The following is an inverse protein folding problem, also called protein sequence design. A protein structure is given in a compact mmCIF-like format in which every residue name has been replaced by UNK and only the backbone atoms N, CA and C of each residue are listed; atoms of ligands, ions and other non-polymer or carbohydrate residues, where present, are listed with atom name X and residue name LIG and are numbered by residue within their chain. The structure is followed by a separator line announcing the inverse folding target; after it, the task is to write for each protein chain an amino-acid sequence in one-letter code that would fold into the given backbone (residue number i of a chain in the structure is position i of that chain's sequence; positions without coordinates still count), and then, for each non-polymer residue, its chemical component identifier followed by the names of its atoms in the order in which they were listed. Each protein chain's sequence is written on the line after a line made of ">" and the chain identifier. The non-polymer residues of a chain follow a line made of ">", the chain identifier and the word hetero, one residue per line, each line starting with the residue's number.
data_IF_024113025289
#
_entry.id   IF_024113025289
#
_cell.length_a   1.000
_cell.length_b   1.000
_cell.length_c   1.000
_cell.angle_alpha   90.00
_cell.angle_beta   90.00
_cell.angle_gamma   90.00
#
_symmetry.space_group_name_H-M   'P 1'
#
loop_
_entity.id
_entity.type
_entity.pdbx_description
1 polymer ?
#
# COMPACT_ATOMS: atom_id res chain seq x y z
N UNK A 1 9.02 -53.42 -33.45
CA UNK A 1 8.76 -52.28 -32.80
C UNK A 1 10.04 -51.70 -31.52
N UNK A 2 9.53 -52.64 -30.68
CA UNK A 2 10.01 -52.39 -29.33
C UNK A 2 12.19 -51.36 -29.90
N UNK A 3 12.56 -52.82 -30.52
CA UNK A 3 14.13 -52.80 -30.39
C UNK A 3 14.32 -51.69 -31.53
N UNK A 4 13.70 -50.60 -32.77
CA UNK A 4 13.87 -49.89 -33.40
C UNK A 4 14.07 -48.74 -32.20
N UNK A 5 13.10 -48.51 -31.49
CA UNK A 5 12.16 -47.08 -30.84
C UNK A 5 13.60 -47.22 -29.63
N UNK A 6 14.39 -47.97 -28.95
CA UNK A 6 15.47 -48.12 -28.37
C UNK A 6 16.33 -47.90 -28.97
N UNK A 7 16.66 -48.05 -30.20
CA UNK A 7 18.16 -47.66 -31.17
C UNK A 7 18.50 -46.16 -31.37
N UNK A 8 16.57 -45.74 -31.64
CA UNK A 8 16.54 -44.38 -32.25
C UNK A 8 17.17 -43.20 -31.22
N UNK A 9 16.49 -43.52 -29.76
CA UNK A 9 16.76 -43.13 -28.75
C UNK A 9 17.98 -42.86 -28.26
N UNK A 10 18.84 -44.20 -28.51
CA UNK A 10 20.40 -44.19 -27.94
C UNK A 10 20.69 -43.45 -29.44
N UNK A 11 20.79 -43.39 -30.60
CA UNK A 11 20.86 -42.83 -31.55
C UNK A 11 21.01 -41.22 -31.24
N UNK A 12 19.93 -40.34 -30.81
CA UNK A 12 19.51 -39.12 -30.17
C UNK A 12 20.31 -38.97 -29.17
N UNK A 13 20.87 -39.69 -28.10
CA UNK A 13 21.57 -39.53 -26.72
C UNK A 13 23.05 -39.93 -27.84
N UNK A 14 23.90 -40.42 -28.40
CA UNK A 14 25.30 -40.25 -29.18
C UNK A 14 25.18 -39.03 -29.83
N UNK A 15 23.42 -38.47 -30.71
CA UNK A 15 24.06 -37.13 -31.54
C UNK A 15 24.50 -36.07 -30.41
N UNK A 16 23.80 -36.30 -28.96
CA UNK A 16 23.74 -35.38 -28.06
C UNK A 16 25.00 -34.94 -27.41
N UNK A 17 25.73 -36.35 -27.32
CA UNK A 17 26.70 -36.27 -26.50
C UNK A 17 27.77 -35.62 -27.63
N UNK A 18 28.19 -36.48 -28.36
CA UNK A 18 29.10 -35.69 -29.58
C UNK A 18 28.73 -34.10 -30.06
N UNK A 19 27.51 -33.50 -29.97
CA UNK A 19 27.37 -32.43 -30.36
C UNK A 19 27.72 -31.49 -28.87
N UNK A 20 27.93 -32.04 -27.69
CA UNK A 20 28.43 -31.03 -26.71
C UNK A 20 29.83 -31.16 -26.85
N UNK A 21 30.42 -32.42 -26.74
CA UNK A 21 32.08 -32.65 -27.10
C UNK A 21 32.29 -31.61 -28.07
N UNK A 22 31.50 -31.27 -29.35
CA UNK A 22 31.92 -29.97 -30.21
C UNK A 22 32.18 -28.75 -29.59
N UNK A 23 31.40 -28.72 -28.99
CA UNK A 23 31.66 -27.30 -28.12
C UNK A 23 32.52 -27.42 -27.50
N UNK A 24 32.88 -28.20 -26.60
CA UNK A 24 34.37 -27.79 -25.90
C UNK A 24 35.76 -27.33 -26.44
N UNK A 25 35.58 -28.05 -27.86
CA UNK A 25 36.89 -27.94 -28.53
C UNK A 25 36.87 -26.53 -29.22
N UNK A 26 36.07 -25.95 -29.05
CA UNK A 26 35.70 -24.29 -29.68
C UNK A 26 35.96 -23.43 -28.71
N UNK A 27 36.08 -23.68 -27.16
CA UNK A 27 37.19 -22.75 -25.99
C UNK A 27 38.68 -21.85 -27.06
N UNK A 28 38.93 -20.78 -26.95
CA UNK A 28 39.94 -20.70 -27.78
C UNK A 28 41.24 -20.89 -26.63
N UNK A 29 42.45 -21.76 -26.96
CA UNK A 29 43.34 -21.91 -26.93
C UNK A 29 43.90 -21.02 -26.93
N UNK A 30 44.36 -20.41 -25.31
CA UNK A 30 45.40 -19.47 -25.70
C UNK A 30 46.87 -19.97 -25.47
N UNK A 31 47.67 -19.98 -26.22
CA UNK A 31 49.02 -19.87 -26.49
C UNK A 31 50.12 -19.45 -25.58
N UNK A 32 51.10 -19.79 -24.92
CA UNK A 32 51.67 -19.63 -24.06
C UNK A 32 53.12 -18.85 -24.03
N UNK A 33 52.95 -17.73 -23.83
CA UNK A 33 54.54 -16.97 -24.09
C UNK A 33 55.29 -16.65 -22.84
N UNK A 34 56.11 -17.42 -22.57
CA UNK A 34 57.76 -17.04 -21.88
C UNK A 34 57.69 -16.33 -20.63
N UNK A 35 57.84 -17.12 -19.52
CA UNK A 35 58.60 -16.68 -18.45
C UNK A 35 58.21 -15.25 -17.51
N UNK A 36 57.83 -15.37 -16.00
CA UNK A 36 57.76 -14.53 -15.28
C UNK A 36 57.33 -14.76 -13.94
N UNK A 37 58.13 -14.78 -12.88
CA UNK A 37 57.90 -15.48 -11.42
C UNK A 37 56.69 -14.65 -10.82
N UNK A 38 55.27 -14.82 -10.96
CA UNK A 38 54.12 -14.30 -10.68
C UNK A 38 54.35 -15.07 -9.16
N UNK A 39 53.84 -13.71 -8.10
CA UNK A 39 53.53 -14.22 -6.80
C UNK A 39 52.49 -15.18 -6.52
N UNK A 40 52.53 -15.82 -5.26
CA UNK A 40 51.53 -16.71 -5.16
C UNK A 40 50.11 -16.25 -4.45
N UNK A 41 49.48 -16.60 -5.33
CA UNK A 41 47.97 -15.40 -5.21
C UNK A 41 47.73 -15.98 -3.95
N UNK A 42 47.97 -14.75 -2.85
CA UNK A 42 47.32 -14.77 -1.25
C UNK A 42 45.63 -14.86 -1.21
N UNK A 43 44.59 -15.29 -0.85
CA UNK A 43 43.57 -15.17 -0.76
C UNK A 43 42.99 -13.92 -0.61
N UNK A 44 42.78 -13.02 -1.50
CA UNK A 44 42.08 -11.55 -1.09
C UNK A 44 40.37 -11.77 -0.36
N UNK A 45 40.06 -11.66 0.68
CA UNK A 45 38.78 -11.56 1.27
C UNK A 45 37.94 -10.73 0.09
N UNK A 46 36.98 -11.10 -0.18
CA UNK A 46 36.14 -10.14 -1.16
C UNK A 46 36.16 -8.25 -0.08
N UNK A 47 35.99 -7.52 -0.73
CA UNK A 47 35.84 -6.54 0.14
C UNK A 47 34.28 -6.36 0.53
N UNK A 48 34.17 -6.32 1.93
CA UNK A 48 32.94 -5.69 2.28
C UNK A 48 32.07 -4.82 1.41
N UNK A 49 30.68 -5.05 0.96
CA UNK A 49 29.71 -4.53 0.35
C UNK A 49 29.72 -3.34 1.33
N UNK A 50 30.27 -1.58 1.01
CA UNK A 50 30.31 -0.85 1.49
C UNK A 50 29.45 0.06 1.03
N UNK A 51 28.46 -0.37 0.49
CA UNK A 51 27.23 0.90 -0.10
C UNK A 51 26.53 2.00 0.74
N UNK A 52 26.36 3.01 0.04
CA UNK A 52 26.15 4.32 0.86
C UNK A 52 24.39 3.94 0.76
N UNK A 53 23.79 4.46 2.28
CA UNK A 53 22.28 4.21 2.41
C UNK A 53 21.68 4.70 1.71
N UNK A 54 20.47 3.77 1.14
CA UNK A 54 19.82 4.33 -0.02
C UNK A 54 18.56 4.50 0.66
N UNK A 55 18.06 5.63 0.49
CA UNK A 55 16.94 6.47 1.13
C UNK A 55 15.73 6.51 0.39
N UNK A 56 15.37 5.49 0.76
CA UNK A 56 14.05 4.84 -0.32
C UNK A 56 12.46 5.98 0.41
N UNK A 57 12.05 6.18 -0.11
CA UNK A 57 10.31 6.84 0.37
C UNK A 57 9.82 5.59 -0.44
N UNK A 58 8.73 5.28 0.62
CA UNK A 58 7.91 4.19 0.26
C UNK A 58 6.62 4.59 -0.10
N UNK A 59 5.66 3.97 -0.78
CA UNK A 59 4.51 4.77 -1.13
C UNK A 59 3.47 5.17 -0.34
N UNK A 60 3.51 4.53 0.95
CA UNK A 60 2.55 5.46 2.02
C UNK A 60 3.42 6.75 2.64
N UNK A 61 4.30 7.15 1.89
CA UNK A 61 5.14 8.54 2.46
C UNK A 61 6.33 8.42 3.23
N UNK A 62 6.76 7.38 3.70
CA UNK A 62 7.72 6.71 4.53
C UNK A 62 9.03 6.93 4.03
N UNK A 63 9.87 7.67 4.82
CA UNK A 63 11.37 7.50 4.48
C UNK A 63 11.96 6.58 5.31
N UNK A 64 12.19 5.16 4.64
CA UNK A 64 13.34 4.89 4.86
C UNK A 64 14.72 5.01 4.81
N UNK A 65 15.31 4.28 6.20
CA UNK A 65 16.83 4.25 6.04
C UNK A 65 17.12 3.07 6.26
N UNK A 66 18.00 2.59 5.37
CA UNK A 66 18.57 0.60 5.94
C UNK A 66 19.78 0.86 5.42
N UNK A 67 20.30 0.43 6.92
CA UNK A 67 22.10 -0.16 6.57
C UNK A 67 22.12 -1.43 6.71
N UNK A 68 22.79 -2.25 6.42
CA UNK A 68 23.94 -3.49 7.02
C UNK A 68 24.94 -3.43 7.09
N UNK A 69 24.78 -4.11 8.42
CA UNK A 69 25.95 -3.96 9.44
C UNK A 69 25.89 -5.51 9.37
N UNK A 70 27.26 -6.16 9.38
CA UNK A 70 27.44 -7.60 9.57
C UNK A 70 28.91 -7.77 10.58
N UNK A 71 28.95 -8.45 11.25
CA UNK A 71 30.14 -8.71 12.27
C UNK A 71 30.29 -10.16 12.20
N UNK A 72 31.98 -10.22 12.14
CA UNK A 72 32.26 -11.29 12.00
C UNK A 72 31.93 -12.83 12.61
N UNK A 73 31.04 -13.78 12.80
CA UNK A 73 30.26 -14.90 13.24
C UNK A 73 31.52 -16.41 13.02
N UNK A 74 30.95 -17.49 13.75
CA UNK A 74 31.22 -18.96 14.15
C UNK A 74 30.56 -19.55 12.46
N UNK A 75 30.86 -21.04 12.45
CA UNK A 75 30.58 -21.15 11.56
C UNK A 75 28.78 -21.61 11.23
N UNK A 76 28.78 -21.67 10.00
CA UNK A 76 27.05 -21.42 9.93
C UNK A 76 26.00 -22.23 10.85
N UNK A 77 26.15 -23.22 11.15
CA UNK A 77 25.64 -24.61 11.85
C UNK A 77 25.46 -23.80 13.20
N UNK A 78 26.44 -22.78 13.80
CA UNK A 78 25.97 -22.47 14.79
C UNK A 78 25.55 -21.69 14.83
N UNK A 79 25.86 -20.73 14.08
CA UNK A 79 25.09 -18.99 14.06
C UNK A 79 23.60 -19.48 13.53
N UNK A 80 22.94 -20.49 12.45
CA UNK A 80 21.92 -20.62 12.20
C UNK A 80 20.96 -20.58 13.81
N UNK A 81 21.77 -21.45 14.18
CA UNK A 81 20.87 -22.15 15.62
C UNK A 81 20.64 -20.62 16.72
N UNK A 82 21.58 -19.41 16.63
CA UNK A 82 21.42 -18.05 17.63
C UNK A 82 20.03 -17.23 16.65
N UNK A 83 19.29 -17.32 17.25
CA UNK A 83 18.28 -16.06 17.20
C UNK A 83 18.69 -14.61 16.77
N UNK A 84 19.81 -14.22 17.24
CA UNK A 84 20.85 -12.66 17.28
C UNK A 84 21.37 -12.98 15.81
N UNK A 85 21.79 -13.87 15.50
CA UNK A 85 22.67 -14.05 14.14
C UNK A 85 22.02 -13.59 13.15
N UNK A 86 20.52 -13.38 13.26
CA UNK A 86 20.08 -12.67 11.85
C UNK A 86 19.56 -11.65 12.46
N UNK A 87 19.52 -10.73 12.96
CA UNK A 87 18.02 -9.89 13.40
C UNK A 87 17.69 -8.57 12.33
N UNK A 88 16.89 -7.98 12.43
CA UNK A 88 16.22 -6.78 11.84
C UNK A 88 15.70 -5.75 12.90
N UNK A 89 16.34 -4.48 13.23
CA UNK A 89 15.38 -3.81 13.78
C UNK A 89 15.18 -2.64 13.40
N UNK A 90 13.94 -2.40 13.05
CA UNK A 90 12.70 -1.35 12.88
C UNK A 90 12.88 -0.33 13.75
N UNK A 91 12.78 0.43 13.82
CA UNK A 91 12.58 2.06 14.41
C UNK A 91 11.66 3.09 13.72
N UNK A 92 10.61 3.28 14.06
CA UNK A 92 9.75 4.44 13.38
C UNK A 92 9.86 5.93 13.75
N UNK A 93 10.16 6.67 13.63
CA UNK A 93 10.45 8.05 14.65
C UNK A 93 8.83 8.87 13.82
N UNK A 94 7.70 9.13 14.57
CA UNK A 94 7.11 9.74 14.36
C UNK A 94 6.64 10.99 15.13
N UNK A 95 6.47 12.13 14.89
CA UNK A 95 6.20 13.91 15.82
C UNK A 95 4.85 13.41 15.99
N UNK A 96 4.09 13.76 17.59
CA UNK A 96 3.38 13.79 17.57
C UNK A 96 2.79 15.39 17.61
N UNK A 97 1.94 15.82 17.00
CA UNK A 97 1.23 17.20 16.42
C UNK A 97 0.73 17.80 17.58
N UNK A 98 0.45 18.70 17.80
CA UNK A 98 0.23 19.92 19.10
C UNK A 98 -1.15 20.38 18.45
N UNK A 99 -2.33 20.32 19.16
CA UNK A 99 -3.72 20.66 18.91
C UNK A 99 -3.69 22.46 18.56
N UNK A 100 -4.24 23.43 17.58
CA UNK A 100 -4.19 24.25 17.52
C UNK A 100 -5.37 24.69 18.42
N UNK A 101 -5.19 26.14 19.28
CA UNK A 101 -5.95 26.36 20.52
C UNK A 101 -6.55 28.08 20.22
N UNK A 102 -5.54 28.70 19.38
CA UNK A 102 -6.58 29.72 19.01
C UNK A 102 -6.76 30.04 18.07
N UNK A 103 -7.53 31.19 17.57
CA UNK A 103 -8.63 31.88 16.71
C UNK A 103 -7.21 31.67 14.97
N UNK A 104 -6.39 32.63 15.92
CA UNK A 104 -5.06 32.91 14.89
C UNK A 104 -4.37 31.60 14.28
N UNK A 105 -4.43 30.81 15.10
CA UNK A 105 -3.53 29.15 14.18
C UNK A 105 -4.81 28.53 13.46
N UNK A 106 -5.92 28.58 13.86
CA UNK A 106 -6.63 27.91 13.06
C UNK A 106 -7.01 28.58 11.81
N UNK A 107 -6.83 30.17 12.10
CA UNK A 107 -7.28 30.70 10.36
C UNK A 107 -5.76 30.21 9.63
N UNK A 108 -4.59 29.90 10.03
CA UNK A 108 -3.81 29.18 9.11
C UNK A 108 -4.00 28.31 8.25
N UNK A 109 -4.55 27.42 8.53
CA UNK A 109 -5.53 26.71 8.00
C UNK A 109 -6.74 26.40 7.25
N UNK A 110 -7.56 27.50 7.69
CA UNK A 110 -8.62 28.01 7.17
C UNK A 110 -8.99 29.50 7.60
N UNK A 111 -8.27 30.04 6.50
CA UNK A 111 -8.11 32.24 6.75
C UNK A 111 -9.23 32.41 6.53
N UNK A 112 -10.81 32.05 6.16
CA UNK A 112 -12.03 32.79 5.90
C UNK A 112 -12.71 32.45 7.57
N UNK A 113 -12.42 31.42 8.28
CA UNK A 113 -12.57 30.86 9.71
C UNK A 113 -13.34 32.12 10.42
N UNK A 114 -12.80 32.79 10.63
CA UNK A 114 -12.67 34.24 11.60
C UNK A 114 -14.02 34.91 11.14
N UNK A 115 -13.94 35.15 9.51
CA UNK A 115 -15.58 35.83 8.97
C UNK A 115 -16.57 34.94 9.31
N UNK A 116 -16.45 33.61 9.03
CA UNK A 116 -17.58 32.71 8.67
C UNK A 116 -18.43 32.64 10.04
N UNK A 117 -17.11 32.38 11.62
CA UNK A 117 -17.67 32.20 12.55
C UNK A 117 -16.51 33.26 13.71
N UNK A 118 -17.37 34.36 13.85
CA UNK A 118 -16.98 35.75 14.86
C UNK A 118 -17.08 35.46 16.04
N UNK A 119 -17.85 34.81 16.25
CA UNK A 119 -17.83 34.24 17.84
C UNK A 119 -17.00 33.39 18.11
N UNK A 120 -16.18 32.38 17.66
CA UNK A 120 -15.50 31.44 17.82
C UNK A 120 -14.43 32.00 18.64
N UNK A 121 -13.46 33.51 18.23
CA UNK A 121 -13.01 33.96 19.18
C UNK A 121 -13.07 34.18 20.64
N UNK A 122 -14.29 34.22 21.22
CA UNK A 122 -14.70 34.39 22.33
C UNK A 122 -14.92 32.91 23.23
N UNK A 123 -14.44 31.46 22.64
CA UNK A 123 -15.02 30.01 22.76
C UNK A 123 -13.55 29.28 22.66
N UNK A 124 -12.72 29.61 21.90
CA UNK A 124 -11.49 29.51 21.30
C UNK A 124 -10.43 29.58 22.41
N UNK A 125 -9.84 28.99 23.20
CA UNK A 125 -8.63 28.85 24.19
C UNK A 125 -8.18 27.49 24.29
N UNK A 126 -7.00 27.73 25.37
CA UNK A 126 -6.22 26.36 25.76
C UNK A 126 -7.14 25.55 26.40
N UNK A 127 -7.95 25.56 26.94
CA UNK A 127 -8.58 24.87 28.07
C UNK A 127 -9.86 24.30 27.03
N UNK A 128 -10.13 24.99 25.87
CA UNK A 128 -10.98 24.17 24.71
C UNK A 128 -10.70 23.08 23.99
N UNK A 129 -9.37 22.50 24.16
CA UNK A 129 -8.51 21.32 23.31
C UNK A 129 -9.49 20.00 24.59
N UNK A 130 -10.32 19.72 23.15
CA UNK A 130 -10.79 17.95 23.68
C UNK A 130 -9.97 16.76 23.97
N UNK A 131 -10.17 16.35 24.95
CA UNK A 131 -9.15 15.24 25.27
C UNK A 131 -9.32 14.24 24.47
N UNK A 132 -10.43 14.01 23.32
CA UNK A 132 -10.34 13.70 22.61
C UNK A 132 -9.20 13.23 21.14
N UNK A 133 -8.45 14.56 20.90
CA UNK A 133 -7.70 14.81 20.06
C UNK A 133 -6.27 13.82 20.52
N UNK A 134 -6.37 13.80 22.29
CA UNK A 134 -5.09 13.06 22.44
C UNK A 134 -5.61 11.22 22.34
N UNK A 135 -6.67 10.80 22.49
CA UNK A 135 -7.18 10.15 22.18
C UNK A 135 -6.97 9.33 21.28
N UNK A 136 -7.53 9.93 20.01
CA UNK A 136 -6.92 10.08 18.41
C UNK A 136 -5.75 9.32 18.44
N UNK A 137 -4.84 10.01 18.71
CA UNK A 137 -3.29 10.14 18.50
C UNK A 137 -2.73 8.89 19.05
N UNK A 138 -2.66 8.81 20.31
CA UNK A 138 -3.04 7.51 20.81
C UNK A 138 -3.30 6.48 20.30
N UNK A 139 -4.76 6.12 19.64
CA UNK A 139 -5.03 5.36 18.86
C UNK A 139 -4.07 5.02 17.67
N UNK A 140 -3.88 6.26 17.16
CA UNK A 140 -2.64 5.60 15.86
C UNK A 140 -1.57 5.36 16.49
N UNK A 141 -0.53 6.06 16.77
CA UNK A 141 0.03 5.30 18.09
C UNK A 141 0.26 3.99 18.09
N UNK A 142 -0.76 3.69 18.59
CA UNK A 142 -1.28 2.00 18.92
C UNK A 142 -1.59 1.03 17.03
N UNK A 143 -1.75 2.21 16.58
CA UNK A 143 -2.10 1.19 15.27
C UNK A 143 -0.04 0.90 14.39
N UNK A 144 0.33 2.15 14.46
CA UNK A 144 1.57 2.44 14.33
C UNK A 144 2.80 1.07 15.01
N UNK A 145 2.47 1.36 15.84
CA UNK A 145 2.98 0.01 16.96
C UNK A 145 2.69 -1.63 16.90
N UNK A 146 1.38 -1.64 16.51
CA UNK A 146 0.90 -2.68 16.11
C UNK A 146 1.33 -3.54 14.50
N UNK A 147 1.16 -2.73 13.91
CA UNK A 147 1.67 -3.08 12.48
C UNK A 147 2.90 -2.14 11.88
N UNK A 148 4.30 -1.90 12.74
CA UNK A 148 5.33 -1.62 12.27
C UNK A 148 6.17 -3.04 11.85
N UNK A 149 5.99 -3.73 11.85
CA UNK A 149 6.39 -4.97 10.76
C UNK A 149 5.61 -5.68 9.75
N UNK A 150 4.34 -5.00 9.61
CA UNK A 150 3.54 -4.90 8.04
C UNK A 150 3.42 -3.68 7.77
N UNK A 151 4.74 -3.19 7.07
CA UNK A 151 4.61 -1.66 6.25
C UNK A 151 4.10 -1.69 5.51
N UNK A 152 3.14 -2.33 4.77
CA UNK A 152 1.27 -2.54 4.15
C UNK A 152 0.79 -2.05 4.68
N UNK A 153 0.57 -2.31 5.91
CA UNK A 153 -0.72 -1.81 6.98
C UNK A 153 -0.38 -0.79 7.68
N UNK A 154 0.69 -0.15 7.34
CA UNK A 154 1.27 0.93 8.38
C UNK A 154 0.62 2.35 7.96
N UNK A 155 0.31 3.26 9.31
CA UNK A 155 -0.49 4.08 8.68
C UNK A 155 0.58 5.18 7.69
N UNK A 156 -0.59 5.88 6.64
CA UNK A 156 0.29 7.02 5.65
C UNK A 156 0.89 8.29 6.46
N UNK A 157 1.77 8.71 6.23
CA UNK A 157 2.09 10.10 6.91
C UNK A 157 0.71 10.86 6.43
N UNK A 158 0.04 11.15 5.18
CA UNK A 158 -1.14 11.65 5.52
C UNK A 158 -2.03 11.54 6.31
N UNK A 159 -2.51 9.80 6.34
CA UNK A 159 -3.51 9.81 7.75
C UNK A 159 -2.76 9.43 9.27
N UNK A 160 -1.66 9.54 8.81
CA UNK A 160 -1.10 9.88 10.72
C UNK A 160 -1.26 11.73 10.83
N UNK A 161 -1.32 12.89 10.15
CA UNK A 161 -1.33 14.06 10.11
C UNK A 161 -2.68 14.70 9.45
N UNK A 162 -3.67 13.34 9.59
CA UNK A 162 -5.14 14.40 8.76
C UNK A 162 -5.41 15.13 9.83
N UNK A 163 -5.72 15.18 10.92
CA UNK A 163 -6.60 16.12 12.30
C UNK A 163 -5.26 17.01 12.88
N UNK A 164 -6.18 18.68 12.49
CA UNK A 164 -5.05 19.58 13.61
C UNK A 164 -5.71 20.16 14.65
N UNK A 165 -6.70 19.88 15.11
CA UNK A 165 -7.55 20.26 16.44
C UNK A 165 -8.60 19.51 16.38
N UNK A 166 -9.06 18.71 17.61
CA UNK A 166 -10.30 18.69 17.98
C UNK A 166 -11.06 20.18 19.34
N UNK A 167 -11.96 20.50 19.01
CA UNK A 167 -12.14 21.84 20.70
C UNK A 167 -13.51 21.37 20.64
N UNK A 168 -13.67 21.43 22.30
CA UNK A 168 -15.02 21.21 22.52
C UNK A 168 -15.10 23.01 23.57
N UNK A 169 -16.34 23.77 22.44
CA UNK A 169 -16.61 24.77 22.72
C UNK A 169 -17.83 25.11 23.21
N UNK A 170 -17.98 25.90 24.48
CA UNK A 170 -19.05 26.80 25.02
C UNK A 170 -19.15 28.01 24.95
N UNK A 171 -20.12 28.38 24.39
CA UNK A 171 -20.70 29.82 24.00
C UNK A 171 -20.83 30.44 24.98
N UNK A 172 -20.89 32.17 25.25
CA UNK A 172 -20.22 31.84 26.96
C UNK A 172 -22.01 32.98 27.25
N UNK A 173 -22.51 33.42 26.28
CA UNK A 173 -24.10 33.54 26.70
C UNK A 173 -24.81 32.82 26.79
N UNK A 174 -25.30 32.33 25.80
CA UNK A 174 -26.29 30.90 25.25
C UNK A 174 -26.03 29.91 25.73
N UNK A 175 -24.70 29.31 26.63
CA UNK A 175 -24.40 28.38 26.94
C UNK A 175 -24.58 26.70 26.02
N UNK A 176 -24.73 27.24 24.80
CA UNK A 176 -24.96 26.44 24.09
C UNK A 176 -23.28 25.87 23.68
N UNK A 177 -23.34 24.35 23.67
CA UNK A 177 -22.01 23.66 23.66
C UNK A 177 -21.95 23.35 21.84
N UNK A 178 -20.67 23.15 21.31
CA UNK A 178 -20.11 22.72 19.87
C UNK A 178 -19.06 22.00 19.76
N UNK A 179 -18.57 21.22 19.38
CA UNK A 179 -17.77 20.19 18.98
C UNK A 179 -16.81 20.66 17.57
N UNK A 180 -15.74 21.59 17.47
CA UNK A 180 -14.97 21.99 16.43
C UNK A 180 -13.93 20.82 16.36
N UNK A 181 -13.97 20.62 14.96
CA UNK A 181 -12.89 19.66 14.45
C UNK A 181 -12.47 20.60 13.29
N UNK A 182 -11.33 20.46 13.04
CA UNK A 182 -10.46 21.12 12.16
C UNK A 182 -9.23 20.15 11.41
N UNK A 183 -9.78 19.12 10.43
CA UNK A 183 -9.04 18.15 9.98
C UNK A 183 -9.04 18.13 8.16
N UNK A 184 -8.33 17.42 7.73
CA UNK A 184 -7.64 16.97 6.10
C UNK A 184 -8.04 15.70 5.63
N UNK A 185 -8.93 15.38 5.13
CA UNK A 185 -9.83 14.29 4.93
C UNK A 185 -9.24 13.96 4.02
N UNK A 186 -8.71 13.09 3.09
CA UNK A 186 -9.11 12.57 1.67
C UNK A 186 -9.88 10.74 1.90
N UNK A 187 -10.91 11.28 1.97
CA UNK A 187 -12.15 10.40 1.88
C UNK A 187 -13.36 10.37 1.04
N UNK A 188 -13.08 9.28 0.13
CA UNK A 188 -14.02 9.53 -0.73
C UNK A 188 -15.30 8.89 -0.49
N UNK A 189 -16.25 9.24 0.35
CA UNK A 189 -17.11 8.67 0.76
C UNK A 189 -18.32 8.32 -0.24
N UNK A 190 -17.80 8.99 -1.07
CA UNK A 190 -19.40 9.06 -2.83
C UNK A 190 -19.12 7.80 -3.64
N UNK A 191 -20.53 7.36 -3.57
CA UNK A 191 -20.78 6.07 -3.97
C UNK A 191 -22.08 6.01 -4.92
N UNK A 192 -22.83 4.79 -5.61
CA UNK A 192 -23.26 4.90 -6.55
C UNK A 192 -24.88 4.47 -5.90
N UNK A 193 -26.12 5.28 -6.52
CA UNK A 193 -27.44 4.62 -5.83
C UNK A 193 -28.25 4.84 -7.14
N UNK A 194 -28.36 3.70 -7.63
CA UNK A 194 -29.43 3.57 -9.20
C UNK A 194 -31.00 3.47 -8.73
N UNK A 195 -31.40 3.65 -7.30
CA UNK A 195 -32.75 4.05 -6.62
C UNK A 195 -33.11 5.60 -7.28
N UNK A 196 -31.75 6.37 -7.07
CA UNK A 196 -31.95 7.85 -6.50
C UNK A 196 -31.40 8.58 -7.72
N UNK A 197 -30.18 7.91 -8.03
CA UNK A 197 -29.38 8.60 -9.39
C UNK A 197 -28.78 7.46 -10.50
N UNK A 198 -30.44 7.62 -11.23
CA UNK A 198 -29.99 6.25 -12.73
C UNK A 198 -29.12 6.35 -13.75
N UNK A 199 -28.68 8.16 -13.74
CA UNK A 199 -27.65 8.13 -14.52
C UNK A 199 -26.38 8.40 -14.09
N UNK A 200 -25.60 7.52 -14.68
CA UNK A 200 -24.11 8.31 -13.71
C UNK A 200 -23.47 9.19 -14.21
N UNK A 201 -23.29 10.06 -13.03
CA UNK A 201 -22.45 11.74 -13.95
C UNK A 201 -21.17 10.71 -13.94
N UNK A 202 -20.61 11.52 -14.84
CA UNK A 202 -19.35 11.06 -15.63
C UNK A 202 -18.08 11.59 -14.48
N UNK A 203 -17.93 10.88 -13.70
CA UNK A 203 -17.34 10.55 -12.44
C UNK A 203 -15.97 10.93 -12.60
N UNK A 204 -15.02 11.21 -11.84
CA UNK A 204 -13.59 11.23 -11.85
C UNK A 204 -13.33 10.17 -11.95
N UNK A 205 -11.42 9.65 -12.50
CA UNK A 205 -10.81 8.47 -12.83
C UNK A 205 -10.98 8.13 -11.27
N UNK A 206 -10.88 8.46 -9.86
CA UNK A 206 -10.53 7.86 -8.91
C UNK A 206 -12.34 7.53 -7.84
N UNK A 207 -13.12 7.98 -8.76
CA UNK A 207 -14.68 7.47 -8.42
C UNK A 207 -14.76 6.15 -7.96
N UNK A 208 -14.98 5.51 -6.68
CA UNK A 208 -15.48 4.36 -6.25
C UNK A 208 -16.97 4.12 -6.10
N UNK A 209 -17.53 3.76 -7.11
CA UNK A 209 -19.33 3.64 -7.63
C UNK A 209 -19.84 2.64 -6.10
N UNK A 210 -18.89 1.94 -5.45
CA UNK A 210 -19.06 0.95 -3.93
C UNK A 210 -18.58 1.36 -3.23
N UNK A 211 -19.18 1.85 -1.88
CA UNK A 211 -18.02 1.89 -0.84
C UNK A 211 -18.86 0.88 0.67
N UNK A 212 -18.29 1.43 1.74
CA UNK A 212 -18.38 0.27 2.51
C UNK A 212 -20.12 1.42 3.40
N UNK A 213 -19.95 2.43 3.07
CA UNK A 213 -21.49 3.01 3.49
C UNK A 213 -22.74 3.07 2.29
N UNK A 214 -23.19 1.53 2.70
CA UNK A 214 -24.36 0.67 1.86
C UNK A 214 -25.17 0.65 2.51
N UNK A 215 -26.50 0.28 1.57
CA UNK A 215 -28.41 -0.26 2.52
C UNK A 215 -28.67 -0.94 1.38
N UNK A 216 -29.81 -1.93 1.51
CA UNK A 216 -30.00 -2.47 0.50
C UNK A 216 -31.00 -1.57 -0.48
N UNK A 217 -30.85 -2.07 -1.74
CA UNK A 217 -31.72 -1.46 -2.65
C UNK A 217 -33.55 -1.29 -2.47
N UNK A 218 -34.07 -0.25 -2.70
CA UNK A 218 -35.52 -0.16 -2.43
C UNK A 218 -36.45 -0.50 -3.86
N UNK A 219 -35.55 0.15 -5.32
CA UNK A 219 -35.98 -0.69 -6.50
C UNK A 219 -35.27 -1.33 -7.28
N UNK A 220 -35.89 -1.98 -8.48
CA UNK A 220 -35.36 -2.62 -9.49
C UNK A 220 -34.17 -2.22 -10.30
N UNK A 221 -34.24 -0.65 -10.34
CA UNK A 221 -33.65 0.02 -11.43
C UNK A 221 -32.13 -0.22 -11.18
N UNK A 222 -31.44 -0.97 -12.00
CA UNK A 222 -30.18 -1.22 -11.91
C UNK A 222 -28.89 0.40 -11.70
N UNK A 223 -27.77 -0.38 -11.40
CA UNK A 223 -26.90 0.71 -10.72
C UNK A 223 -26.07 0.97 -12.02
N UNK A 224 -26.07 2.58 -12.39
CA UNK A 224 -25.24 2.97 -13.45
C UNK A 224 -23.88 2.52 -13.60
N UNK A 225 -23.19 2.31 -12.80
CA UNK A 225 -21.91 1.58 -12.54
C UNK A 225 -21.86 0.15 -13.28
N UNK A 226 -23.20 -0.56 -12.93
CA UNK A 226 -23.04 -2.55 -12.70
C UNK A 226 -22.62 -2.62 -14.39
N UNK A 227 -22.94 -2.33 -15.37
CA UNK A 227 -22.99 -2.84 -16.71
C UNK A 227 -21.79 -3.12 -17.06
N UNK A 228 -20.77 -1.09 -16.55
CA UNK A 228 -19.00 -1.11 -16.83
C UNK A 228 -18.61 -2.54 -16.26
N UNK A 229 -18.59 -2.12 -14.90
CA UNK A 229 -17.98 -3.65 -13.87
C UNK A 229 -18.31 -5.15 -14.14
N UNK A 230 -19.94 -5.53 -14.90
CA UNK A 230 -19.81 -6.30 -15.67
C UNK A 230 -18.91 -6.97 -16.59
N UNK A 231 -18.77 -5.53 -17.80
CA UNK A 231 -18.09 -5.98 -18.64
C UNK A 231 -16.47 -6.05 -18.90
N UNK A 232 -15.87 -4.97 -17.52
CA UNK A 232 -14.75 -5.37 -17.00
C UNK A 232 -14.45 -6.94 -16.55
N UNK A 233 -15.66 -7.57 -15.87
CA UNK A 233 -15.83 -9.02 -14.86
C UNK A 233 -15.03 -10.05 -16.11
N UNK A 234 -16.28 -9.75 -17.00
CA UNK A 234 -15.98 -10.63 -18.37
C UNK A 234 -14.87 -10.80 -18.92
N UNK A 235 -13.80 -9.36 -19.59
CA UNK A 235 -12.87 -9.38 -20.13
C UNK A 235 -12.04 -10.28 -19.18
N UNK A 236 -11.62 -9.93 -17.84
CA UNK A 236 -10.79 -10.37 -16.87
C UNK A 236 -10.78 -11.64 -17.07
N UNK A 237 -12.26 -12.40 -16.72
CA UNK A 237 -12.40 -13.69 -16.77
C UNK A 237 -12.03 -14.39 -18.16
N UNK A 238 -11.83 -13.89 -19.74
CA UNK A 238 -11.81 -14.18 -21.10
C UNK A 238 -10.40 -14.13 -20.95
N UNK A 239 -9.58 -12.91 -20.18
CA UNK A 239 -8.29 -13.01 -20.31
C UNK A 239 -7.50 -14.36 -19.20
N UNK A 240 -7.96 -14.39 -18.37
CA UNK A 240 -7.74 -15.58 -17.27
C UNK A 240 -7.83 -17.13 -18.30
N UNK A 241 -8.93 -17.04 -18.84
CA UNK A 241 -9.03 -18.62 -19.61
C UNK A 241 -8.06 -18.63 -20.92
N UNK A 242 -7.44 -17.55 -21.47
CA UNK A 242 -6.44 -17.40 -22.48
C UNK A 242 -5.27 -18.16 -21.99
N UNK A 243 -5.09 -18.91 -22.72
CA UNK A 243 -3.95 -20.07 -22.89
C UNK A 243 -2.49 -19.52 -23.17
N UNK A 244 -2.06 -18.06 -23.67
CA UNK A 244 -1.61 -17.40 -23.40
C UNK A 244 -0.79 -16.38 -22.41
N UNK A 245 -1.98 -16.40 -20.87
CA UNK A 245 -1.56 -16.12 -19.71
C UNK A 245 -1.00 -16.76 -18.72
N UNK A 246 0.73 -15.51 -18.52
CA UNK A 246 1.58 -16.02 -17.89
C UNK A 246 0.94 -16.47 -16.53
N UNK A 247 1.65 -17.80 -15.91
CA UNK A 247 0.97 -18.24 -14.56
C UNK A 247 1.05 -17.24 -13.46
N UNK A 248 2.03 -16.34 -13.02
CA UNK A 248 1.98 -15.08 -11.83
C UNK A 248 0.83 -14.65 -12.56
N UNK A 249 0.16 -13.86 -14.12
CA UNK A 249 -0.90 -13.06 -14.50
C UNK A 249 -1.97 -14.23 -14.16
N UNK A 250 -2.12 -14.98 -13.59
CA UNK A 250 -3.17 -16.09 -13.47
C UNK A 250 -3.68 -15.92 -12.08
N UNK A 251 -2.13 -15.89 -11.23
CA UNK A 251 -2.86 -15.24 -9.79
C UNK A 251 -3.44 -14.27 -9.59
N UNK A 252 -2.66 -13.18 -10.50
CA UNK A 252 -3.21 -11.78 -9.99
C UNK A 252 -4.93 -12.02 -10.27
N UNK A 253 -4.58 -12.38 -12.01
CA UNK A 253 -6.51 -12.33 -12.33
C UNK A 253 -7.25 -12.98 -11.70
N UNK A 254 -7.46 -14.38 -11.19
CA UNK A 254 -8.34 -15.18 -9.62
C UNK A 254 -8.11 -13.81 -8.99
N UNK A 255 -7.42 -13.32 -8.21
CA UNK A 255 -7.64 -12.72 -7.17
C UNK A 255 -8.81 -11.52 -7.57
N UNK A 256 -8.48 -10.54 -8.72
CA UNK A 256 -9.30 -9.68 -9.42
C UNK A 256 -10.58 -10.38 -9.91
N UNK A 257 -10.75 -11.42 -10.33
CA UNK A 257 -11.98 -12.12 -10.68
C UNK A 257 -12.85 -11.81 -9.24
N UNK A 258 -12.15 -12.70 -8.27
CA UNK A 258 -12.83 -12.77 -7.02
C UNK A 258 -13.33 -11.71 -6.28
N UNK A 259 -12.72 -10.26 -6.96
CA UNK A 259 -12.86 -9.35 -6.21
C UNK A 259 -14.10 -8.35 -7.21
N UNK A 260 -14.37 -8.50 -8.42
CA UNK A 260 -15.12 -7.98 -9.22
C UNK A 260 -16.23 -8.74 -9.03
N UNK A 261 -16.85 -9.91 -9.03
CA UNK A 261 -17.66 -10.86 -8.72
C UNK A 261 -18.27 -10.36 -7.71
N UNK A 262 -17.36 -9.92 -6.13
CA UNK A 262 -17.92 -9.57 -5.18
C UNK A 262 -18.92 -7.91 -5.12
N UNK A 263 -18.23 -7.11 -6.25
CA UNK A 263 -18.18 -5.83 -6.33
C UNK A 263 -19.81 -6.12 -7.33
N UNK A 264 -19.83 -6.88 -8.23
CA UNK A 264 -21.01 -6.76 -9.21
C UNK A 264 -22.11 -7.11 -8.52
N UNK A 265 -22.22 -8.43 -7.35
CA UNK A 265 -22.58 -8.33 -6.51
C UNK A 265 -23.55 -7.85 -5.42
N UNK A 266 -22.55 -6.37 -4.55
CA UNK A 266 -22.60 -5.59 -4.27
C UNK A 266 -23.51 -4.38 -4.99
N UNK A 267 -23.37 -3.93 -6.18
CA UNK A 267 -24.01 -3.03 -7.16
C UNK A 267 -25.07 -3.76 -7.13
N UNK A 268 -25.51 -5.03 -7.35
CA UNK A 268 -26.81 -5.51 -7.99
C UNK A 268 -27.47 -5.43 -6.67
N UNK A 269 -27.58 -5.19 -5.48
CA UNK A 269 -28.17 -5.59 -4.31
C UNK A 269 -28.28 -4.29 -3.17
N UNK A 270 -27.12 -3.67 -3.19
CA UNK A 270 -27.24 -2.37 -2.41
C UNK A 270 -27.12 -1.01 -3.10
N UNK A 271 -27.83 -0.16 -2.45
CA UNK A 271 -27.48 1.21 -2.77
C UNK A 271 -26.42 1.98 -1.77
N UNK A 272 -25.61 3.06 -2.43
CA UNK A 272 -24.55 3.64 -1.27
C UNK A 272 -24.72 5.37 -1.18
N UNK A 273 -24.07 5.67 -0.38
CA UNK A 273 -24.09 6.82 0.45
C UNK A 273 -23.78 7.69 -1.10
N UNK A 274 -24.61 9.22 -1.16
CA UNK A 274 -23.97 10.12 -2.11
C UNK A 274 -24.03 11.22 -1.63
N UNK A 275 -22.40 11.93 -1.78
CA UNK A 275 -22.24 12.89 -0.84
C UNK A 275 -23.15 13.99 -1.57
N UNK A 276 -23.58 14.06 -2.50
CA UNK A 276 -24.59 15.13 -2.42
C UNK A 276 -25.49 15.81 -2.25
N UNK A 277 -26.39 14.50 -1.87
CA UNK A 277 -27.84 14.09 -1.64
C UNK A 277 -28.07 13.58 -0.06
N UNK A 278 -27.20 13.04 0.74
CA UNK A 278 -27.20 12.49 1.75
C UNK A 278 -26.41 13.39 2.69
N UNK A 279 -27.23 13.88 4.04
CA UNK A 279 -26.23 14.43 4.84
C UNK A 279 -25.16 13.55 5.83
N UNK A 280 -24.04 13.96 5.49
CA UNK A 280 -22.66 13.02 6.34
C UNK A 280 -21.69 13.64 6.85
N UNK A 281 -21.27 12.83 7.60
CA UNK A 281 -19.60 13.70 8.43
C UNK A 281 -18.76 12.74 8.27
N UNK A 282 -17.51 13.06 7.91
CA UNK A 282 -16.33 12.05 7.99
C UNK A 282 -15.42 12.75 9.07
N UNK A 283 -14.74 11.54 10.17
CA UNK A 283 -14.16 12.27 11.35
C UNK A 283 -12.80 11.43 11.29
N UNK A 284 -11.77 11.60 11.67
CA UNK A 284 -10.44 11.39 11.32
C UNK A 284 -10.02 10.32 12.34
#
# INVERSE_FOLDING_TARGET
>A
MVLLLAAAIFAVILYRWISQERLQYFAPRETPTTTSPTPEPTPTRPPPIAGKLDTGRLFNGITLHSSVETTPGSDASTERADPESYVLDLKLNARVPTPNRTLEELAKITPRLPELLPGLAAMAGPESVSPLFTELYNTKIRMLRENLVRLDLLLSRHNFFDCQTVLQLQNPQSHRKALLLQADMDVDADGSDGDRMPIGTGAPTNFKPFTSFKWAKKTPAPNPYLAGTEERLKRTEDEFAARTTAPERKRDLRNAITQLRAEVATLKKCSFLIGTTDPYVVIP
#
